data_IF_638874679870
#
_entry.id   IF_638874679870
#
_cell.length_a   1.000
_cell.length_b   1.000
_cell.length_c   1.000
_cell.angle_alpha   90.00
_cell.angle_beta   90.00
_cell.angle_gamma   90.00
#
_symmetry.space_group_name_H-M   'P 1'
#
loop_
_entity.id
_entity.type
_entity.pdbx_description
1 polymer ?
#
# COMPACT_ATOMS: atom_id res chain seq x y z
N UNK A 1 -10.58 20.73 78.98
CA UNK A 1 -9.17 20.36 78.21
C UNK A 1 -9.31 19.04 77.45
N UNK A 2 -9.45 18.99 76.32
CA UNK A 2 -9.47 17.79 75.51
C UNK A 2 -7.79 16.77 75.76
N UNK A 3 -8.09 15.39 76.10
CA UNK A 3 -7.74 14.80 76.41
C UNK A 3 -6.35 14.36 75.13
N UNK A 4 -5.36 13.91 75.22
CA UNK A 4 -4.32 13.53 74.43
C UNK A 4 -4.38 12.42 73.37
N UNK A 5 -5.51 11.46 74.42
CA UNK A 5 -5.72 10.34 73.48
C UNK A 5 -6.31 10.99 72.66
N UNK A 6 -7.54 11.43 72.48
CA UNK A 6 -8.61 11.21 71.35
C UNK A 6 -7.44 12.16 70.32
N UNK A 7 -6.40 13.10 70.31
CA UNK A 7 -5.29 13.55 69.06
C UNK A 7 -4.81 12.64 68.57
N UNK A 8 -4.16 11.89 69.78
CA UNK A 8 -2.98 10.43 68.95
C UNK A 8 -3.87 9.56 68.24
N UNK A 9 -5.44 9.06 68.77
CA UNK A 9 -5.84 8.32 67.88
C UNK A 9 -6.92 9.20 66.34
N UNK A 10 -6.85 10.06 66.73
CA UNK A 10 -7.36 11.02 64.68
C UNK A 10 -6.46 10.54 64.20
N UNK A 11 -4.93 11.19 64.39
CA UNK A 11 -3.61 10.64 63.94
C UNK A 11 -3.57 9.64 63.02
N UNK A 12 -3.91 9.00 64.13
CA UNK A 12 -3.80 7.49 63.39
C UNK A 12 -4.35 6.84 62.24
N UNK A 13 -5.77 7.05 62.21
CA UNK A 13 -6.78 7.05 61.47
C UNK A 13 -7.20 7.77 60.24
N UNK A 14 -6.28 9.03 60.47
CA UNK A 14 -5.54 9.57 59.32
C UNK A 14 -4.75 8.87 58.35
N UNK A 15 -4.08 8.47 59.16
CA UNK A 15 -2.73 7.91 58.23
C UNK A 15 -3.32 6.38 57.81
N UNK A 16 -3.65 5.72 58.33
CA UNK A 16 -4.51 4.66 58.10
C UNK A 16 -5.88 4.71 56.36
N UNK A 17 -6.23 6.06 56.64
CA UNK A 17 -7.33 6.50 55.79
C UNK A 17 -6.40 6.69 54.18
N UNK A 18 -4.45 7.26 54.62
CA UNK A 18 -4.01 7.62 53.76
C UNK A 18 -3.56 6.12 52.87
N UNK A 19 -2.91 5.62 53.79
CA UNK A 19 -2.27 4.46 53.13
C UNK A 19 -3.06 3.46 52.14
N UNK A 20 -4.37 3.58 52.74
CA UNK A 20 -5.73 2.75 52.31
C UNK A 20 -5.90 3.58 50.41
N UNK A 21 -5.62 5.06 50.69
CA UNK A 21 -6.00 5.94 49.54
C UNK A 21 -5.10 5.38 48.56
N UNK A 22 -3.84 5.11 48.75
CA UNK A 22 -2.46 4.76 48.25
C UNK A 22 -2.74 3.89 47.58
N UNK A 23 -3.21 2.58 48.46
CA UNK A 23 -3.39 1.33 47.88
C UNK A 23 -4.13 1.08 47.17
N UNK A 24 -5.27 2.01 47.21
CA UNK A 24 -6.86 2.23 46.23
C UNK A 24 -5.54 2.95 44.63
N UNK A 25 -4.69 3.64 44.77
CA UNK A 25 -4.79 4.23 43.48
C UNK A 25 -3.61 3.43 43.01
N UNK A 26 -3.14 2.62 43.88
CA UNK A 26 -1.57 1.65 43.04
C UNK A 26 -2.24 0.80 42.10
N UNK A 27 -3.44 0.05 43.11
CA UNK A 27 -4.05 -0.85 42.26
C UNK A 27 -5.02 -0.45 41.07
N UNK A 28 -5.81 0.53 41.13
CA UNK A 28 -6.54 0.76 39.65
C UNK A 28 -5.43 1.54 38.53
N UNK A 29 -4.81 2.41 39.16
CA UNK A 29 -3.10 2.42 37.97
C UNK A 29 -2.92 1.59 37.59
N UNK A 30 -2.31 0.33 38.47
CA UNK A 30 -2.44 -0.72 38.02
C UNK A 30 -2.82 -1.92 36.75
N UNK A 31 -4.40 -1.53 36.99
CA UNK A 31 -5.53 -2.27 36.36
C UNK A 31 -5.57 -1.43 34.90
N UNK A 32 -5.59 0.07 35.07
CA UNK A 32 -6.05 0.90 34.42
C UNK A 32 -4.95 0.45 33.23
N UNK A 33 -3.36 0.40 33.88
CA UNK A 33 -2.02 0.39 32.64
C UNK A 33 -2.00 -1.57 32.18
N UNK A 34 -2.56 -1.83 32.52
CA UNK A 34 -3.06 -3.76 31.91
C UNK A 34 -4.20 -3.50 30.78
N UNK A 35 -4.85 -2.67 31.52
CA UNK A 35 -6.24 -2.17 30.30
C UNK A 35 -6.01 -1.92 28.78
N UNK A 36 -5.03 -1.00 29.10
CA UNK A 36 -4.56 0.37 28.00
C UNK A 36 -3.54 -1.20 27.08
N UNK A 37 -2.56 -1.80 27.78
CA UNK A 37 -1.47 -2.81 26.85
C UNK A 37 -2.59 -3.59 26.67
N UNK A 38 -3.61 -4.12 26.82
CA UNK A 38 -4.39 -5.46 26.02
C UNK A 38 -5.36 -4.75 25.17
N UNK A 39 -5.70 -3.23 25.12
CA UNK A 39 -6.55 -2.56 23.81
C UNK A 39 -5.54 -2.31 22.65
N UNK A 40 -4.38 -2.12 22.98
CA UNK A 40 -3.12 -1.69 22.34
C UNK A 40 -2.97 -2.82 21.53
N UNK A 41 -2.96 -4.39 22.19
CA UNK A 41 -2.58 -5.28 21.32
C UNK A 41 -3.34 -5.85 20.73
N UNK A 42 -4.77 -5.55 20.82
CA UNK A 42 -5.61 -5.89 20.34
C UNK A 42 -5.89 -5.19 19.10
N UNK A 43 -5.64 -3.63 19.09
CA UNK A 43 -5.64 -2.82 17.94
C UNK A 43 -4.16 -3.63 16.86
N UNK A 44 -3.06 -3.60 17.44
CA UNK A 44 -1.96 -4.00 16.73
C UNK A 44 -2.57 -5.40 15.87
N UNK A 45 -3.39 -6.47 16.48
CA UNK A 45 -3.70 -7.54 15.98
C UNK A 45 -4.79 -7.31 14.72
N UNK A 46 -5.69 -6.81 15.06
CA UNK A 46 -7.09 -6.47 14.21
C UNK A 46 -6.19 -5.51 12.79
N UNK A 47 -5.12 -4.67 13.32
CA UNK A 47 -4.74 -3.81 12.01
C UNK A 47 -3.25 -4.81 11.24
N UNK A 48 -3.17 -6.11 11.48
CA UNK A 48 -2.47 -7.12 11.14
C UNK A 48 -3.44 -7.65 10.36
N UNK A 49 -4.15 -8.22 10.83
CA UNK A 49 -5.49 -8.69 9.87
C UNK A 49 -5.84 -8.23 9.25
N UNK A 50 -6.43 -6.80 9.53
CA UNK A 50 -6.57 -6.42 8.16
C UNK A 50 -5.91 -5.97 6.87
N UNK A 51 -4.45 -6.11 7.49
CA UNK A 51 -3.55 -5.91 6.55
C UNK A 51 -3.27 -7.17 5.33
N UNK A 52 -3.27 -8.16 6.13
CA UNK A 52 -3.10 -9.64 5.75
C UNK A 52 -3.98 -9.86 4.68
N UNK A 53 -5.34 -9.58 5.12
CA UNK A 53 -6.46 -9.60 4.15
C UNK A 53 -6.38 -9.20 2.95
N UNK A 54 -6.26 -7.54 2.86
CA UNK A 54 -5.69 -6.89 1.89
C UNK A 54 -4.70 -7.38 1.06
N UNK A 55 -3.74 -7.75 1.24
CA UNK A 55 -2.26 -8.28 0.51
C UNK A 55 -2.62 -9.65 0.35
N UNK A 56 -3.39 -10.79 0.66
CA UNK A 56 -3.98 -11.48 0.03
C UNK A 56 -4.71 -11.64 -1.13
N UNK A 57 -6.01 -10.37 -0.96
CA UNK A 57 -6.80 -9.98 -2.48
C UNK A 57 -6.01 -9.68 -3.47
N UNK A 58 -5.27 -8.75 -2.82
CA UNK A 58 -3.84 -8.12 -3.92
C UNK A 58 -3.02 -9.33 -4.74
N UNK A 59 -2.83 -10.24 -4.19
CA UNK A 59 -2.06 -11.28 -4.16
C UNK A 59 -2.91 -12.48 -5.28
N UNK A 60 -4.33 -12.63 -4.78
CA UNK A 60 -5.16 -13.60 -5.46
C UNK A 60 -5.51 -12.62 -6.78
N UNK A 61 -5.54 -11.24 -6.91
CA UNK A 61 -6.08 -10.72 -7.92
C UNK A 61 -4.41 -10.71 -8.94
N UNK A 62 -3.49 -10.64 -8.66
CA UNK A 62 -2.23 -11.02 -9.47
C UNK A 62 -2.37 -11.97 -10.02
N UNK A 63 -2.59 -13.19 -9.28
CA UNK A 63 -2.53 -14.62 -9.64
C UNK A 63 -3.47 -14.59 -10.93
N UNK A 64 -4.94 -14.54 -10.54
CA UNK A 64 -5.81 -14.28 -11.53
C UNK A 64 -5.35 -13.61 -13.15
N UNK A 65 -4.73 -12.40 -12.73
CA UNK A 65 -4.07 -11.98 -13.99
C UNK A 65 -3.04 -12.47 -14.56
N UNK A 66 -1.78 -13.11 -13.84
CA UNK A 66 -1.22 -14.06 -14.33
C UNK A 66 -1.26 -15.32 -14.70
N UNK A 67 -2.25 -15.59 -14.73
CA UNK A 67 -3.07 -16.99 -14.86
C UNK A 67 -4.16 -16.61 -15.97
N UNK A 68 -4.47 -15.40 -16.88
CA UNK A 68 -5.43 -14.93 -17.52
C UNK A 68 -4.71 -15.45 -19.10
N UNK A 69 -5.41 -15.98 -20.06
CA UNK A 69 -5.02 -16.34 -21.66
C UNK A 69 -3.85 -15.27 -21.87
N UNK A 70 -4.83 -13.98 -21.64
CA UNK A 70 -4.16 -12.83 -22.31
C UNK A 70 -2.51 -12.37 -21.98
N UNK A 71 -2.58 -12.30 -20.51
CA UNK A 71 -1.00 -12.52 -19.85
C UNK A 71 0.26 -13.85 -20.26
N UNK A 72 -0.59 -14.80 -21.07
CA UNK A 72 0.00 -15.31 -20.96
C UNK A 72 0.46 -15.74 -23.18
N UNK A 73 -0.41 -15.30 -23.75
CA UNK A 73 -0.36 -14.87 -25.03
C UNK A 73 0.88 -13.54 -25.12
N UNK A 74 0.67 -12.67 -24.19
CA UNK A 74 1.56 -11.25 -23.97
C UNK A 74 3.37 -11.67 -24.20
N UNK A 75 3.19 -12.81 -22.80
CA UNK A 75 4.63 -13.56 -23.03
C UNK A 75 5.11 -14.22 -23.54
N UNK A 76 3.90 -15.52 -24.30
CA UNK A 76 4.44 -16.18 -25.42
C UNK A 76 4.84 -15.52 -26.85
N UNK A 77 4.45 -14.36 -26.71
CA UNK A 77 4.88 -13.28 -28.21
C UNK A 77 6.08 -12.13 -28.02
N UNK A 78 6.19 -12.06 -26.54
CA UNK A 78 7.12 -11.13 -26.56
C UNK A 78 8.25 -11.90 -25.91
N UNK A 79 8.26 -12.68 -25.07
CA UNK A 79 9.52 -13.89 -25.25
C UNK A 79 9.92 -15.00 -26.11
N UNK A 80 8.65 -15.61 -26.67
CA UNK A 80 8.64 -16.44 -27.51
C UNK A 80 9.23 -16.35 -29.30
N UNK A 81 8.56 -15.16 -28.75
CA UNK A 81 7.98 -14.59 -30.55
C UNK A 81 7.01 -16.06 -31.15
N UNK A 82 6.11 -16.03 -30.08
CA UNK A 82 5.27 -17.57 -30.51
C UNK A 82 4.13 -16.79 -31.20
N UNK A 83 4.00 -16.72 -32.58
CA UNK A 83 2.43 -16.43 -33.14
C UNK A 83 1.41 -17.86 -33.38
N UNK A 84 0.11 -17.28 -33.44
CA UNK A 84 -0.70 -18.36 -33.32
C UNK A 84 -0.57 -18.99 -34.93
N UNK A 85 -1.50 -20.08 -34.67
CA UNK A 85 -2.05 -20.42 -36.06
C UNK A 85 -2.74 -19.96 -37.42
N UNK A 86 -2.08 -18.99 -38.82
CA UNK A 86 -2.75 -18.44 -39.10
C UNK A 86 -1.88 -17.00 -39.61
N UNK A 87 -0.91 -16.68 -38.15
CA UNK A 87 -0.08 -15.35 -38.18
C UNK A 87 0.87 -15.45 -39.47
N UNK A 88 1.40 -14.47 -40.03
CA UNK A 88 2.55 -14.29 -40.67
C UNK A 88 3.26 -13.13 -40.35
N UNK A 89 4.57 -14.11 -39.57
CA UNK A 89 5.88 -13.00 -38.85
C UNK A 89 6.81 -12.33 -40.59
N UNK A 90 6.12 -10.56 -40.36
CA UNK A 90 7.17 -10.28 -41.41
C UNK A 90 8.18 -9.82 -40.73
N UNK A 91 9.40 -10.38 -41.02
CA UNK A 91 10.51 -9.90 -41.09
C UNK A 91 11.20 -8.73 -41.90
N UNK A 92 11.34 -7.48 -40.89
CA UNK A 92 12.03 -6.41 -41.86
C UNK A 92 13.24 -6.15 -41.75
N UNK A 93 13.44 -5.92 -43.36
CA UNK A 93 14.76 -5.96 -43.83
C UNK A 93 15.29 -5.06 -43.12
N UNK A 94 16.83 -4.78 -42.76
CA UNK A 94 17.55 -3.93 -42.27
C UNK A 94 17.98 -2.37 -42.97
N UNK A 95 17.51 -2.41 -44.00
CA UNK A 95 17.47 -1.35 -44.99
C UNK A 95 16.50 -0.73 -45.31
N UNK A 96 15.21 -0.69 -44.29
CA UNK A 96 13.71 -0.54 -44.91
C UNK A 96 13.58 0.88 -45.59
N UNK A 97 14.52 2.31 -44.74
CA UNK A 97 14.25 3.60 -44.67
C UNK A 97 14.76 3.44 -46.45
N UNK A 98 15.64 1.99 -47.40
CA UNK A 98 16.09 2.27 -48.00
C UNK A 98 15.15 1.96 -49.54
N UNK A 99 14.51 1.00 -48.73
CA UNK A 99 13.38 0.21 -49.48
C UNK A 99 11.98 0.63 -49.66
N UNK A 100 11.93 1.35 -48.76
CA UNK A 100 10.61 2.51 -48.78
C UNK A 100 10.56 3.26 -49.12
N UNK A 101 12.18 4.25 -50.15
CA UNK A 101 12.05 5.69 -50.79
C UNK A 101 11.69 6.98 -50.15
N UNK A 102 12.05 6.40 -48.79
CA UNK A 102 11.99 7.72 -47.64
C UNK A 102 13.21 9.06 -48.53
N UNK A 103 12.72 9.89 -49.56
CA UNK A 103 13.69 10.54 -50.24
C UNK A 103 13.90 11.48 -48.79
N UNK A 104 15.36 11.67 -48.58
CA UNK A 104 15.86 12.97 -47.76
C UNK A 104 15.60 14.08 -48.23
N UNK A 105 14.32 14.77 -47.81
CA UNK A 105 13.97 16.07 -48.10
C UNK A 105 13.30 16.53 -46.82
N UNK A 106 13.40 16.67 -45.64
CA UNK A 106 12.69 17.17 -44.71
C UNK A 106 13.48 18.21 -44.14
N UNK A 107 12.48 19.11 -44.29
CA UNK A 107 13.00 20.42 -44.46
C UNK A 107 13.03 20.33 -42.82
N UNK A 108 14.35 21.33 -42.46
CA UNK A 108 15.22 21.73 -41.29
C UNK A 108 14.34 22.67 -40.45
N UNK A 109 13.18 22.54 -40.25
CA UNK A 109 11.76 22.88 -39.40
C UNK A 109 10.70 22.26 -40.35
N UNK A 110 10.22 21.61 -38.49
CA UNK A 110 8.70 21.22 -38.80
C UNK A 110 7.87 21.84 -38.72
N UNK A 111 7.12 21.96 -39.88
CA UNK A 111 5.84 22.89 -40.28
C UNK A 111 4.93 22.40 -39.25
N UNK A 112 4.08 23.45 -38.64
CA UNK A 112 2.79 23.64 -37.59
C UNK A 112 2.03 22.29 -38.11
N UNK A 113 1.54 21.81 -36.88
CA UNK A 113 0.63 20.60 -38.04
C UNK A 113 -0.57 20.67 -39.03
N UNK A 114 -0.87 21.97 -38.58
CA UNK A 114 -1.95 22.60 -39.99
C UNK A 114 -1.43 22.84 -41.16
N UNK A 115 -0.34 22.71 -41.04
CA UNK A 115 -0.05 23.29 -42.90
C UNK A 115 0.12 21.69 -43.05
N UNK A 116 0.50 20.57 -42.95
CA UNK A 116 0.56 19.59 -42.85
C UNK A 116 -0.37 19.06 -43.50
N UNK A 117 -1.58 19.23 -42.73
CA UNK A 117 -3.17 18.42 -42.77
C UNK A 117 -3.34 19.43 -44.29
N UNK A 118 -2.86 20.64 -44.31
CA UNK A 118 -3.85 21.79 -45.19
C UNK A 118 -2.88 21.20 -46.87
N UNK A 119 -1.64 20.92 -47.08
CA UNK A 119 -0.93 20.89 -48.38
C UNK A 119 -1.17 18.74 -48.34
N UNK A 120 -1.67 17.95 -47.74
CA UNK A 120 -2.15 16.73 -48.03
C UNK A 120 -3.56 16.56 -48.59
N UNK A 121 -4.64 17.60 -48.39
CA UNK A 121 -5.52 17.30 -48.80
C UNK A 121 -6.63 18.49 -49.96
N UNK A 122 -5.49 19.68 -49.98
CA UNK A 122 -5.70 20.91 -50.59
C UNK A 122 -4.52 20.68 -51.80
#
# INVERSE_FOLDING_TARGET
MRSPVNILQNRLSQILIVLVGIGLIVSLSRNIFKLLKAADELNLAEQKVKQLEQESADLAQKKEFYQSEAFIEQEARNKLNMTKEGETVVILPPNLKQVLGEKENLPTEPLPNWRQWWNLFF
#
